data_IF_219452629642
#
_entry.id   IF_219452629642
#
_cell.length_a   1.000
_cell.length_b   1.000
_cell.length_c   1.000
_cell.angle_alpha   90.00
_cell.angle_beta   90.00
_cell.angle_gamma   90.00
#
_symmetry.space_group_name_H-M   'P 1'
#
loop_
_entity.id
_entity.type
_entity.pdbx_description
1 polymer ?
#
# COMPACT_ATOMS: atom_id res chain seq x y z
N UNK A 1 3.56 7.44 16.44
CA UNK A 1 1.96 7.57 16.33
C UNK A 1 1.44 7.05 14.97
N UNK A 2 -0.23 6.51 14.93
CA UNK A 2 -0.59 5.94 13.96
C UNK A 2 -1.69 7.31 13.39
N UNK A 3 -1.92 7.37 11.96
CA UNK A 3 -3.68 8.23 11.83
C UNK A 3 -4.45 6.87 10.84
N UNK A 4 -5.63 7.08 11.01
CA UNK A 4 -5.95 5.99 10.22
C UNK A 4 -7.46 7.11 9.44
N UNK A 5 -7.56 6.34 8.15
CA UNK A 5 -7.94 7.18 7.09
C UNK A 5 -9.47 5.97 6.86
N UNK A 6 -10.64 6.23 6.49
CA UNK A 6 -11.60 5.59 6.07
C UNK A 6 -11.62 4.43 4.67
N UNK A 7 -12.04 2.83 4.60
CA UNK A 7 -11.84 2.67 3.41
C UNK A 7 -11.77 3.39 2.27
N UNK A 8 -11.29 2.67 1.02
CA UNK A 8 -11.46 4.14 0.09
C UNK A 8 -11.73 5.49 0.00
N UNK A 9 -10.43 6.03 1.09
CA UNK A 9 -10.10 7.16 0.91
C UNK A 9 -9.29 7.61 -0.33
N UNK A 10 -9.72 8.73 -0.94
CA UNK A 10 -9.19 9.33 -2.03
C UNK A 10 -7.74 10.19 -2.10
N UNK A 11 -7.42 10.44 -0.73
CA UNK A 11 -6.76 11.46 -0.47
C UNK A 11 -6.40 12.71 -1.39
N UNK A 12 -7.01 13.53 -0.93
CA UNK A 12 -6.60 15.12 -1.63
C UNK A 12 -5.87 16.02 -1.43
N UNK A 13 -5.76 17.04 -2.02
CA UNK A 13 -4.13 17.67 -2.18
C UNK A 13 -4.14 17.92 -0.97
N UNK A 14 -4.93 18.73 0.08
CA UNK A 14 -4.97 19.19 1.05
C UNK A 14 -4.76 18.21 2.26
N UNK A 15 -5.22 16.45 1.83
CA UNK A 15 -4.52 15.32 2.54
C UNK A 15 -2.80 15.33 2.65
N UNK A 16 -2.45 15.84 1.19
CA UNK A 16 -0.99 15.49 0.98
C UNK A 16 -0.56 16.76 1.42
N UNK A 17 -0.77 17.66 1.51
CA UNK A 17 0.08 18.83 2.38
C UNK A 17 0.18 18.15 3.71
N UNK A 18 -1.18 17.65 4.55
CA UNK A 18 -1.12 17.33 5.86
C UNK A 18 0.36 16.13 5.97
N UNK A 19 -0.06 15.56 4.82
CA UNK A 19 1.37 14.09 4.80
C UNK A 19 2.79 14.85 5.43
N UNK A 20 2.79 15.88 4.52
CA UNK A 20 3.76 16.12 4.16
C UNK A 20 4.19 17.15 5.11
N UNK A 21 3.40 17.75 5.23
CA UNK A 21 3.87 18.62 7.15
C UNK A 21 4.12 18.14 7.97
N UNK A 22 3.55 16.40 8.18
CA UNK A 22 3.84 15.17 8.94
C UNK A 22 4.95 15.20 9.17
N UNK A 23 5.88 14.55 7.72
CA UNK A 23 6.65 14.01 6.76
C UNK A 23 7.86 14.78 7.54
N UNK A 24 7.62 15.97 7.84
CA UNK A 24 8.98 17.06 8.58
C UNK A 24 9.26 16.41 9.69
N UNK A 25 8.57 15.75 10.91
CA UNK A 25 8.55 15.42 12.17
C UNK A 25 9.11 13.67 12.04
N UNK A 26 8.93 13.12 11.12
CA UNK A 26 9.18 11.60 11.58
C UNK A 26 10.51 11.26 10.07
N UNK A 27 11.19 10.55 10.43
CA UNK A 27 12.16 9.89 9.54
C UNK A 27 11.50 9.05 8.36
N UNK A 28 10.38 8.63 8.61
CA UNK A 28 9.75 8.02 7.82
C UNK A 28 8.44 7.77 8.05
N UNK A 29 7.70 7.79 6.99
CA UNK A 29 5.80 7.40 6.95
C UNK A 29 5.77 6.19 6.27
N UNK A 30 4.84 5.22 7.07
CA UNK A 30 4.42 4.25 6.32
C UNK A 30 2.79 3.91 5.90
N UNK A 31 3.00 3.59 4.48
CA UNK A 31 1.36 3.03 4.48
C UNK A 31 1.41 1.79 3.57
N UNK A 32 0.17 1.21 3.38
CA UNK A 32 0.30 0.28 2.72
C UNK A 32 0.12 0.61 0.81
N UNK A 33 0.29 -0.51 -0.02
CA UNK A 33 0.44 -0.15 -1.24
C UNK A 33 -0.83 0.46 -1.76
N UNK A 34 -1.71 -0.21 -1.33
CA UNK A 34 -3.32 0.13 -2.10
C UNK A 34 -3.54 2.42 -1.54
N UNK A 35 -3.02 2.64 -0.50
CA UNK A 35 -2.83 3.65 -0.44
C UNK A 35 -2.06 4.71 -1.24
N UNK A 36 -0.60 4.17 -1.14
CA UNK A 36 0.21 4.89 -2.10
C UNK A 36 -0.11 5.35 -3.32
N UNK A 37 -1.08 4.11 -3.87
CA UNK A 37 -1.26 4.45 -5.40
C UNK A 37 -2.44 5.28 -5.63
N UNK A 38 -2.68 6.15 -4.50
CA UNK A 38 -3.89 7.20 -4.94
C UNK A 38 -3.18 8.95 -3.97
N UNK A 39 -2.26 8.67 -4.05
CA UNK A 39 -0.85 9.83 -3.59
C UNK A 39 -0.68 9.91 -4.33
N UNK A 40 -0.55 10.92 -4.82
CA UNK A 40 -0.03 11.60 -6.05
C UNK A 40 1.33 12.12 -6.06
N UNK A 41 1.37 12.84 -4.75
CA UNK A 41 2.78 13.88 -4.59
C UNK A 41 3.16 13.21 -3.47
N UNK A 42 4.03 12.10 -3.01
CA UNK A 42 4.08 11.66 -1.85
C UNK A 42 5.06 12.14 -1.55
N UNK A 43 5.51 12.53 -0.16
CA UNK A 43 7.18 12.93 0.24
C UNK A 43 8.05 11.95 0.43
N UNK A 44 9.06 12.34 0.42
CA UNK A 44 10.42 11.29 0.35
C UNK A 44 10.46 10.29 1.31
N UNK A 45 10.17 10.93 2.71
CA UNK A 45 9.98 10.24 3.62
C UNK A 45 9.18 8.57 3.58
N UNK A 46 8.07 8.65 2.53
CA UNK A 46 6.98 7.61 2.38
C UNK A 46 7.52 6.30 2.52
N UNK A 47 7.17 5.45 2.74
CA UNK A 47 7.50 4.15 2.32
C UNK A 47 6.66 3.42 2.48
N UNK A 48 6.38 2.30 1.72
CA UNK A 48 5.34 1.12 1.81
C UNK A 48 5.82 -0.02 2.70
N UNK A 49 4.89 -0.96 3.01
CA UNK A 49 5.37 -1.97 3.64
C UNK A 49 4.76 -3.27 2.53
N UNK A 50 5.60 -3.67 2.01
CA UNK A 50 5.79 -4.66 0.88
C UNK A 50 5.66 -5.93 1.63
N UNK A 51 4.22 -6.95 1.65
CA UNK A 51 3.73 -8.13 1.86
C UNK A 51 3.99 -9.19 0.56
N UNK A 52 4.94 -9.91 1.11
CA UNK A 52 4.98 -11.33 -0.12
C UNK A 52 4.13 -12.50 0.44
N UNK A 53 2.74 -12.67 -0.86
CA UNK A 53 2.26 -13.89 -0.30
C UNK A 53 2.62 -14.87 -0.08
N UNK A 54 2.67 -16.10 0.66
CA UNK A 54 2.61 -17.41 0.24
C UNK A 54 1.67 -17.75 0.33
N UNK A 55 1.35 -18.94 -0.44
CA UNK A 55 0.74 -19.97 -0.54
C UNK A 55 1.33 -21.95 -0.73
N UNK A 56 0.63 -22.42 0.59
CA UNK A 56 0.87 -23.86 0.66
C UNK A 56 0.48 -24.80 0.12
N UNK A 57 1.31 -25.43 -0.72
CA UNK A 57 1.01 -25.98 -1.78
C UNK A 57 0.64 -25.68 -3.43
N UNK A 58 1.22 -24.40 -3.81
CA UNK A 58 0.98 -23.18 -4.02
C UNK A 58 1.36 -24.58 -5.65
N UNK A 59 2.26 -25.29 -6.25
CA UNK A 59 1.99 -26.18 -7.45
C UNK A 59 0.76 -27.00 -7.53
N UNK A 60 0.07 -26.88 -6.80
CA UNK A 60 -1.45 -27.52 -6.71
C UNK A 60 -2.32 -27.36 -7.64
N UNK A 61 -2.27 -25.61 -7.02
CA UNK A 61 -3.40 -24.42 -7.37
C UNK A 61 -2.74 -24.41 -9.07
N UNK A 62 -1.64 -24.08 -9.01
CA UNK A 62 -0.97 -24.41 -10.37
C UNK A 62 -1.62 -24.79 -11.08
N UNK A 63 -1.05 -26.21 -11.00
CA UNK A 63 -1.80 -27.30 -11.59
C UNK A 63 -2.91 -27.53 -11.92
N UNK A 64 -4.28 -27.27 -11.11
CA UNK A 64 -5.66 -27.47 -12.02
C UNK A 64 -6.17 -26.18 -12.11
N UNK A 65 -5.33 -24.77 -12.10
CA UNK A 65 -5.80 -23.83 -13.40
C UNK A 65 -5.40 -24.34 -14.38
N UNK A 66 -3.93 -24.69 -15.03
CA UNK A 66 -3.85 -25.36 -16.08
C UNK A 66 -4.40 -26.28 -16.63
N UNK A 67 -4.93 -27.57 -16.25
CA UNK A 67 -5.97 -28.34 -16.70
C UNK A 67 -7.52 -28.00 -16.89
N UNK A 68 -7.59 -26.24 -16.01
CA UNK A 68 -8.99 -25.97 -16.61
C UNK A 68 -9.59 -25.15 -17.89
N UNK A 69 -8.05 -24.70 -18.13
CA UNK A 69 -7.70 -23.90 -19.39
C UNK A 69 -7.54 -24.24 -20.38
N UNK A 70 -7.96 -25.72 -20.59
CA UNK A 70 -8.15 -26.92 -22.09
C UNK A 70 -9.60 -27.59 -21.97
#
# INVERSE_FOLDING_TARGET
ETRAFRDHHSYTIEDENVLNLIAKNFDFLVCTEKDLVKISNPPNQLRILLLKSKLDKEEFLISFLQKKSL
#
